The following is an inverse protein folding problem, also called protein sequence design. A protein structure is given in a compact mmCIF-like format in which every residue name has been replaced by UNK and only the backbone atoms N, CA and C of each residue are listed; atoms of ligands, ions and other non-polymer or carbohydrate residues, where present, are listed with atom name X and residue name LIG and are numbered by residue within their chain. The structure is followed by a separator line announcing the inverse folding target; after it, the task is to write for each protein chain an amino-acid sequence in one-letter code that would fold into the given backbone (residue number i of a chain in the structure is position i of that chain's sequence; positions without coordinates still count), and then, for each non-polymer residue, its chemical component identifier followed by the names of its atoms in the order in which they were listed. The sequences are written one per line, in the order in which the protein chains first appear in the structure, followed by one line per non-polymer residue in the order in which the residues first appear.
data_IF_207816604299
#
_entry.id   IF_207816604299
#
_cell.length_a   1.000
_cell.length_b   1.000
_cell.length_c   1.000
_cell.angle_alpha   90.00
_cell.angle_beta   90.00
_cell.angle_gamma   90.00
#
_symmetry.space_group_name_H-M   'P 1'
#
loop_
_entity.id
_entity.type
_entity.pdbx_description
1 polymer ?
#
# COMPACT_ATOMS: atom_id res chain seq x y z
N UNK A 1 44.93 -20.86 -31.36
CA UNK A 1 43.76 -21.21 -31.39
C UNK A 1 43.64 -21.69 -30.06
N UNK A 2 44.40 -22.36 -28.87
CA UNK A 2 44.30 -22.68 -28.08
C UNK A 2 44.49 -21.59 -26.63
N UNK A 3 45.70 -20.20 -27.47
CA UNK A 3 45.68 -19.29 -26.42
C UNK A 3 44.73 -18.15 -26.42
N UNK A 4 44.16 -18.12 -27.94
CA UNK A 4 42.99 -16.99 -27.84
C UNK A 4 41.65 -17.32 -27.29
N UNK A 5 41.70 -18.72 -27.16
CA UNK A 5 40.44 -19.04 -26.48
C UNK A 5 40.55 -18.99 -25.41
N UNK A 6 41.99 -19.56 -24.21
CA UNK A 6 41.70 -19.05 -23.15
C UNK A 6 41.44 -17.30 -22.50
N UNK A 7 42.17 -16.55 -23.31
CA UNK A 7 41.89 -15.14 -22.99
C UNK A 7 40.23 -14.89 -23.51
N UNK A 8 39.90 -15.47 -24.20
CA UNK A 8 38.32 -15.00 -24.33
C UNK A 8 37.44 -15.56 -23.10
N UNK A 9 37.99 -16.69 -22.38
CA UNK A 9 37.36 -17.29 -21.34
C UNK A 9 37.55 -16.86 -20.05
N UNK A 10 38.69 -15.85 -19.76
CA UNK A 10 39.29 -15.16 -19.01
C UNK A 10 38.53 -13.51 -18.84
N UNK A 11 38.43 -12.92 -20.27
CA UNK A 11 37.50 -11.70 -20.63
C UNK A 11 36.13 -12.05 -20.14
N UNK A 12 35.74 -12.93 -20.56
CA UNK A 12 33.86 -13.62 -20.39
C UNK A 12 34.05 -13.68 -19.42
N UNK A 13 34.67 -13.98 -18.05
CA UNK A 13 34.40 -14.02 -16.57
C UNK A 13 34.63 -12.60 -16.30
N UNK A 14 35.51 -11.66 -16.36
CA UNK A 14 35.60 -10.34 -16.32
C UNK A 14 34.36 -9.57 -16.34
N UNK A 15 33.42 -9.61 -17.74
CA UNK A 15 32.64 -8.67 -18.10
C UNK A 15 31.32 -9.48 -17.79
N UNK A 16 31.59 -10.84 -16.73
CA UNK A 16 29.87 -11.44 -16.41
C UNK A 16 30.29 -10.64 -15.06
N UNK A 17 31.71 -10.36 -14.17
CA UNK A 17 31.53 -10.10 -13.22
C UNK A 17 31.83 -8.30 -12.72
N UNK A 18 31.84 -8.07 -13.93
CA UNK A 18 31.68 -6.14 -13.98
C UNK A 18 30.11 -6.05 -14.46
N UNK A 19 29.25 -7.06 -15.08
CA UNK A 19 28.21 -6.92 -15.41
C UNK A 19 27.03 -7.38 -14.06
N UNK A 20 27.52 -8.41 -12.90
CA UNK A 20 26.86 -8.29 -11.75
C UNK A 20 26.51 -7.06 -11.12
N UNK A 21 28.16 -6.61 -11.00
CA UNK A 21 28.50 -5.35 -10.25
C UNK A 21 28.24 -3.81 -10.66
N UNK A 22 28.18 -3.89 -11.71
CA UNK A 22 26.56 -2.81 -12.32
C UNK A 22 25.73 -3.22 -12.26
N UNK A 23 24.92 -4.10 -12.30
CA UNK A 23 23.24 -4.67 -11.87
C UNK A 23 23.00 -4.09 -10.27
N UNK A 24 24.33 -4.86 -9.36
CA UNK A 24 23.87 -4.36 -7.71
C UNK A 24 24.16 -2.69 -7.35
N UNK A 25 24.74 -1.82 -8.44
CA UNK A 25 24.56 -0.79 -8.04
C UNK A 25 23.17 -0.20 -8.89
N UNK A 26 22.99 -0.70 -10.42
CA UNK A 26 21.50 0.06 -10.96
C UNK A 26 20.44 -0.26 -10.24
N UNK A 27 20.24 -1.53 -9.71
CA UNK A 27 19.46 -1.65 -8.57
C UNK A 27 18.92 -1.19 -7.27
N UNK A 28 20.03 -0.24 -7.25
CA UNK A 28 19.59 0.39 -5.86
C UNK A 28 19.55 2.07 -5.92
N UNK A 29 19.35 2.01 -7.17
CA UNK A 29 19.37 3.77 -7.36
C UNK A 29 17.94 4.26 -7.66
N UNK A 30 17.26 5.11 -6.65
CA UNK A 30 15.88 5.28 -6.60
C UNK A 30 15.58 5.59 -8.18
N UNK A 31 14.06 5.83 -8.57
CA UNK A 31 13.72 6.26 -9.67
C UNK A 31 13.52 7.85 -9.56
N UNK A 32 13.90 8.58 -10.33
CA UNK A 32 13.72 9.68 -10.90
C UNK A 32 12.63 10.95 -10.29
N UNK A 33 12.66 11.69 -9.29
CA UNK A 33 11.59 12.45 -9.53
C UNK A 33 11.02 13.39 -10.07
N UNK A 34 10.12 13.76 -10.44
CA UNK A 34 9.32 14.58 -11.63
C UNK A 34 9.75 15.91 -11.55
N UNK A 35 9.81 16.65 -12.50
CA UNK A 35 10.11 18.22 -12.20
C UNK A 35 9.12 19.32 -11.69
N UNK A 36 7.60 18.86 -11.00
CA UNK A 36 6.84 19.50 -10.41
C UNK A 36 6.76 18.78 -8.92
N UNK A 37 7.43 17.67 -8.35
CA UNK A 37 8.26 17.45 -6.79
C UNK A 37 8.30 18.92 -6.29
N UNK A 38 7.80 19.12 -4.54
CA UNK A 38 8.34 20.05 -3.90
C UNK A 38 10.11 18.98 -3.96
N UNK A 39 10.94 20.02 -3.66
CA UNK A 39 12.43 19.87 -3.40
C UNK A 39 12.76 20.14 -2.09
N UNK A 40 13.15 18.96 -1.40
CA UNK A 40 13.33 18.94 0.15
C UNK A 40 14.17 17.17 0.64
N UNK A 41 14.27 17.72 1.82
CA UNK A 41 15.27 16.27 1.74
C UNK A 41 14.47 15.62 2.90
N UNK A 42 13.49 16.09 3.73
CA UNK A 42 12.05 15.08 4.11
C UNK A 42 10.87 15.44 4.48
N UNK A 43 10.29 15.44 5.40
CA UNK A 43 8.69 15.38 4.90
C UNK A 43 8.33 16.44 5.35
N UNK A 44 9.26 17.70 6.08
CA UNK A 44 8.91 18.83 6.30
C UNK A 44 8.89 19.54 5.37
N UNK A 45 9.16 18.84 3.98
CA UNK A 45 9.05 19.79 2.61
C UNK A 45 7.49 19.84 1.38
N UNK A 46 7.00 18.65 1.89
CA UNK A 46 5.55 17.97 1.49
C UNK A 46 4.45 19.28 1.44
N UNK A 47 4.39 19.40 -0.04
CA UNK A 47 3.05 20.59 -0.22
C UNK A 47 1.56 20.18 0.04
N UNK A 48 0.66 20.54 0.51
CA UNK A 48 -0.37 20.64 0.84
C UNK A 48 -1.40 21.04 -0.32
N UNK A 49 -1.72 19.74 -1.66
CA UNK A 49 -2.24 20.43 -2.57
C UNK A 49 -3.80 20.43 -2.59
N UNK A 50 -4.16 19.71 -1.65
CA UNK A 50 -5.90 20.35 -1.49
C UNK A 50 -6.66 19.19 0.08
N UNK A 51 -7.64 19.45 0.55
CA UNK A 51 -7.98 19.38 1.38
C UNK A 51 -9.63 18.99 0.84
N UNK A 52 -10.34 18.30 2.05
CA UNK A 52 -11.78 18.23 2.22
C UNK A 52 -12.26 17.56 3.08
N UNK A 53 -13.44 18.80 3.88
CA UNK A 53 -13.86 19.22 5.19
C UNK A 53 -13.29 19.62 6.31
N UNK A 54 -13.69 19.96 6.77
CA UNK A 54 -13.00 20.69 7.78
C UNK A 54 -12.91 19.38 9.12
N UNK A 55 -11.91 19.89 9.54
CA UNK A 55 -11.49 18.11 10.70
C UNK A 55 -12.46 18.13 11.82
N UNK A 56 -12.76 17.10 12.51
CA UNK A 56 -14.49 16.65 13.19
C UNK A 56 -13.47 17.27 14.24
N UNK A 57 -14.71 18.24 15.18
CA UNK A 57 -14.87 18.81 16.31
C UNK A 57 -15.82 18.19 17.18
N UNK A 58 -15.60 17.95 18.64
CA UNK A 58 -16.10 17.74 19.44
C UNK A 58 -16.10 18.74 20.59
N UNK A 59 -17.51 18.87 21.37
CA UNK A 59 -17.52 19.53 22.95
C UNK A 59 -16.81 18.82 23.74
N UNK A 60 -16.10 17.51 23.98
CA UNK A 60 -15.82 16.99 24.86
C UNK A 60 -14.50 16.04 24.43
N UNK A 61 -13.10 15.76 25.30
CA UNK A 61 -12.60 15.27 25.04
C UNK A 61 -12.67 13.88 24.14
N UNK A 62 -12.33 14.13 23.04
CA UNK A 62 -12.05 12.31 21.80
C UNK A 62 -11.16 11.66 22.40
N UNK A 63 -11.78 10.41 22.72
CA UNK A 63 -10.54 8.91 22.84
C UNK A 63 -9.96 8.82 21.65
N UNK A 64 -8.99 8.48 21.51
CA UNK A 64 -8.23 7.69 20.99
C UNK A 64 -8.62 6.04 20.17
N UNK A 65 -8.55 6.10 18.99
CA UNK A 65 -9.21 4.45 18.41
C UNK A 65 -9.09 3.29 19.48
N UNK A 66 -7.94 2.92 20.24
CA UNK A 66 -7.34 1.79 20.81
C UNK A 66 -7.96 2.06 22.03
N UNK A 67 -8.01 2.97 23.09
CA UNK A 67 -9.14 3.21 24.43
C UNK A 67 -10.91 2.78 23.38
N UNK A 68 -11.48 3.58 22.62
CA UNK A 68 -12.44 3.16 22.08
C UNK A 68 -12.86 1.67 21.86
N UNK A 69 -11.72 1.26 21.11
CA UNK A 69 -12.27 -0.21 20.73
C UNK A 69 -11.77 -1.27 21.52
N UNK A 70 -11.05 -1.02 23.20
CA UNK A 70 -11.18 -1.70 24.42
C UNK A 70 -12.18 -1.67 25.11
N UNK A 71 -12.92 -0.22 25.15
CA UNK A 71 -13.53 0.06 25.81
C UNK A 71 -15.23 -0.65 25.79
N UNK A 72 -15.47 -0.95 24.05
CA UNK A 72 -16.63 -1.11 23.31
C UNK A 72 -16.11 -2.93 23.34
N UNK A 73 -14.72 -3.26 23.46
CA UNK A 73 -14.44 -4.64 23.48
C UNK A 73 -14.81 -5.51 21.97
N UNK A 74 -14.38 -4.38 21.53
CA UNK A 74 -14.07 -4.82 19.89
C UNK A 74 -12.60 -5.02 19.14
N UNK A 75 -11.95 -4.23 20.03
CA UNK A 75 -10.57 -4.70 19.65
C UNK A 75 -9.75 -5.34 20.91
N UNK A 76 -8.85 -6.21 20.87
CA UNK A 76 -8.26 -7.71 21.96
C UNK A 76 -6.93 -7.40 21.79
N UNK A 77 -5.85 -6.77 22.18
CA UNK A 77 -4.98 -6.22 21.90
C UNK A 77 -3.85 -7.73 22.95
N UNK A 78 -4.75 -8.03 24.18
CA UNK A 78 -3.81 -8.84 24.92
C UNK A 78 -4.20 -10.06 24.26
N UNK A 79 -5.44 -10.44 23.50
CA UNK A 79 -5.11 -12.01 22.99
C UNK A 79 -4.53 -11.95 22.02
N UNK A 80 -4.24 -10.48 21.14
CA UNK A 80 -3.28 -10.64 20.14
C UNK A 80 -1.52 -10.93 20.63
N UNK A 81 -1.39 -10.29 21.67
CA UNK A 81 0.09 -10.40 22.00
C UNK A 81 -0.04 -11.68 22.69
N UNK A 82 -0.67 -12.70 22.95
CA UNK A 82 -0.80 -14.10 23.96
C UNK A 82 -0.52 -14.76 22.62
N UNK A 83 -0.69 -14.70 21.33
CA UNK A 83 -0.66 -14.81 20.07
C UNK A 83 0.29 -14.64 19.31
N UNK A 84 1.07 -13.89 19.31
CA UNK A 84 1.86 -13.70 18.06
C UNK A 84 2.78 -12.69 18.71
N UNK A 85 2.42 -11.33 19.03
CA UNK A 85 3.34 -10.05 19.62
C UNK A 85 2.38 -9.15 19.68
N UNK A 86 3.50 -8.07 20.12
CA UNK A 86 2.92 -6.69 19.97
C UNK A 86 2.72 -5.97 18.41
N UNK A 87 2.14 -5.15 18.71
CA UNK A 87 2.16 -4.95 16.51
C UNK A 87 0.85 -5.85 16.07
N UNK A 88 0.21 -6.46 16.85
CA UNK A 88 -0.85 -7.64 16.33
C UNK A 88 -2.21 -7.10 17.34
N UNK A 89 -3.25 -7.40 16.44
CA UNK A 89 -4.89 -6.62 16.89
C UNK A 89 -5.58 -8.27 16.62
N UNK A 90 -6.61 -8.46 17.80
CA UNK A 90 -7.59 -9.18 17.30
C UNK A 90 -9.08 -8.49 16.89
N UNK A 91 -9.84 -8.47 15.80
CA UNK A 91 -10.96 -7.61 15.79
C UNK A 91 -12.17 -8.67 16.10
N UNK A 92 -13.27 -8.55 17.31
CA UNK A 92 -14.01 -8.98 17.01
C UNK A 92 -15.42 -8.39 17.51
N UNK A 93 -16.94 -9.11 16.76
CA UNK A 93 -17.84 -8.38 16.79
C UNK A 93 -18.78 -7.54 15.92
N UNK A 94 -17.98 -6.16 16.44
CA UNK A 94 -18.99 -5.15 15.44
C UNK A 94 -17.46 -4.85 15.09
N UNK A 95 -16.23 -4.97 15.88
CA UNK A 95 -15.48 -4.54 15.06
C UNK A 95 -14.70 -4.84 13.84
N UNK A 96 -15.22 -6.25 13.85
CA UNK A 96 -14.67 -7.39 12.68
C UNK A 96 -15.79 -7.20 11.90
N UNK A 97 -16.86 -7.01 11.71
CA UNK A 97 -17.95 -6.65 11.35
C UNK A 97 -17.56 -4.84 10.36
N UNK A 98 -17.17 -4.08 11.13
CA UNK A 98 -16.82 -3.02 10.71
C UNK A 98 -15.71 -3.47 9.61
N UNK A 99 -14.39 -3.98 10.46
CA UNK A 99 -13.42 -3.79 9.12
C UNK A 99 -13.71 -4.74 8.00
N UNK A 100 -14.44 -5.87 7.94
CA UNK A 100 -15.32 -6.64 6.79
C UNK A 100 -15.99 -5.55 5.81
N UNK A 101 -17.08 -4.60 6.26
CA UNK A 101 -17.79 -3.49 6.00
C UNK A 101 -16.86 -2.46 5.02
N UNK A 102 -15.44 -2.01 5.63
CA UNK A 102 -14.69 -0.78 5.00
C UNK A 102 -13.98 -1.94 3.67
N UNK A 103 -13.49 -2.71 4.12
CA UNK A 103 -13.08 -3.31 2.50
C UNK A 103 -13.69 -3.71 1.94
N UNK A 104 -14.79 -4.10 1.81
CA UNK A 104 -15.81 -4.90 0.81
C UNK A 104 -16.35 -3.42 0.24
N UNK A 105 -16.84 -2.24 0.88
CA UNK A 105 -17.63 -1.07 0.43
C UNK A 105 -16.28 -0.60 -0.26
N UNK A 106 -14.59 -0.46 -0.23
CA UNK A 106 -13.63 -0.33 -1.14
C UNK A 106 -13.82 -1.25 -2.12
N UNK A 107 -14.13 -2.55 -2.15
CA UNK A 107 -13.84 -3.28 -3.66
C UNK A 107 -14.71 -3.02 -4.43
N UNK A 108 -16.17 -3.09 -3.82
CA UNK A 108 -16.99 -2.55 -4.66
C UNK A 108 -16.91 -1.30 -5.32
N UNK A 109 -16.78 0.05 -4.86
CA UNK A 109 -16.48 1.19 -5.07
C UNK A 109 -15.55 1.37 -5.89
N UNK A 110 -14.12 0.66 -5.92
CA UNK A 110 -12.83 0.56 -6.75
C UNK A 110 -13.58 -0.08 -8.04
N UNK A 111 -14.26 -1.18 -7.92
CA UNK A 111 -15.17 -2.13 -9.01
C UNK A 111 -15.93 -1.36 -10.25
N UNK A 112 -16.76 -0.56 -9.09
CA UNK A 112 -17.38 0.36 -9.85
C UNK A 112 -16.78 1.54 -11.06
N UNK A 113 -16.01 1.72 -10.61
CA UNK A 113 -14.76 2.76 -11.33
C UNK A 113 -13.96 2.14 -12.16
N UNK A 114 -14.38 1.38 -12.21
CA UNK A 114 -14.01 0.05 -13.99
C UNK A 114 -12.15 -0.48 -13.34
N UNK A 115 -12.27 -1.13 -11.85
CA UNK A 115 -11.09 -1.14 -11.90
C UNK A 115 -11.72 -3.03 -11.58
N UNK A 116 -10.97 -4.20 -12.91
CA UNK A 116 -11.02 -4.92 -12.28
C UNK A 116 -10.32 -5.65 -10.94
N UNK A 117 -11.25 -6.75 -10.23
CA UNK A 117 -10.42 -7.52 -8.73
C UNK A 117 -10.25 -8.48 -9.13
N UNK A 118 -8.89 -9.01 -8.62
CA UNK A 118 -7.86 -9.74 -8.38
C UNK A 118 -7.52 -10.28 -6.75
N UNK A 119 -8.28 -11.90 -6.72
CA UNK A 119 -7.61 -12.09 -5.61
C UNK A 119 -6.00 -12.75 -5.77
N UNK A 120 -5.00 -12.31 -5.57
CA UNK A 120 -3.45 -12.45 -5.36
C UNK A 120 -2.84 -13.74 -4.33
N UNK A 121 -2.35 -13.97 -4.79
CA UNK A 121 -1.15 -14.76 -3.85
C UNK A 121 -0.35 -14.34 -2.61
N UNK A 122 -0.79 -14.17 -1.74
CA UNK A 122 0.63 -13.49 -0.51
C UNK A 122 1.58 -14.14 0.07
N UNK A 123 2.26 -14.91 -1.19
CA UNK A 123 3.84 -15.10 -0.89
C UNK A 123 4.15 -15.11 -2.40
N UNK A 124 5.24 -14.55 -2.80
CA UNK A 124 5.60 -14.03 -3.72
C UNK A 124 7.26 -14.51 -3.94
N UNK A 125 7.81 -14.81 -4.82
CA UNK A 125 9.48 -14.98 -5.60
C UNK A 125 9.96 -13.98 -5.24
N UNK A 126 11.35 -13.82 -5.33
CA UNK A 126 12.55 -12.88 -5.38
C UNK A 126 12.39 -12.25 -6.53
N UNK A 127 12.09 -12.58 -7.62
CA UNK A 127 11.71 -11.88 -8.79
C UNK A 127 10.36 -11.17 -8.73
N UNK A 128 9.93 -11.58 -8.09
CA UNK A 128 8.49 -10.32 -8.16
C UNK A 128 8.53 -9.41 -7.48
N UNK A 129 9.69 -9.60 -5.93
CA UNK A 129 10.00 -8.70 -4.99
C UNK A 129 11.09 -7.41 -5.69
N UNK A 130 12.01 -8.13 -6.81
CA UNK A 130 12.73 -6.95 -7.61
C UNK A 130 11.58 -6.04 -8.55
N UNK A 131 10.82 -6.99 -9.29
CA UNK A 131 10.35 -6.37 -10.66
C UNK A 131 9.55 -5.02 -9.97
N UNK A 132 9.26 -4.98 -8.84
CA UNK A 132 8.27 -3.72 -8.43
C UNK A 132 9.12 -3.25 -7.57
N UNK A 133 10.71 -3.42 -7.18
CA UNK A 133 11.79 -2.40 -6.22
C UNK A 133 11.85 -2.58 -5.06
N UNK A 134 11.04 -3.80 -4.63
CA UNK A 134 11.22 -3.91 -3.24
C UNK A 134 12.51 -4.26 -2.84
N UNK A 135 13.50 -5.82 -3.67
CA UNK A 135 14.41 -5.73 -3.54
C UNK A 135 15.18 -5.41 -4.45
N UNK A 136 16.74 -5.52 -4.40
CA UNK A 136 17.45 -5.38 -2.91
C UNK A 136 17.47 -4.52 -1.86
N UNK A 137 16.10 -3.60 -1.69
CA UNK A 137 16.85 -2.59 -1.30
C UNK A 137 15.80 -2.53 0.08
N UNK A 138 14.85 -3.45 0.99
CA UNK A 138 14.23 -3.38 1.68
C UNK A 138 14.07 -5.02 2.04
N UNK A 139 14.98 -5.49 2.05
CA UNK A 139 15.29 -7.13 2.42
C UNK A 139 15.26 -7.34 4.22
N UNK A 140 15.04 -6.26 4.71
CA UNK A 140 15.31 -5.95 6.50
C UNK A 140 13.74 -6.38 6.67
N UNK A 141 12.89 -5.51 6.06
CA UNK A 141 11.72 -4.82 6.03
C UNK A 141 10.30 -6.07 5.93
N UNK A 142 10.41 -7.10 5.94
CA UNK A 142 9.82 -8.01 5.04
C UNK A 142 10.30 -9.48 6.43
N UNK A 143 8.95 -10.54 5.96
CA UNK A 143 9.30 -11.54 6.40
C UNK A 143 9.40 -12.93 4.94
N UNK A 144 10.42 -13.33 5.33
CA UNK A 144 10.75 -15.05 4.32
C UNK A 144 10.24 -15.40 5.11
N UNK A 145 9.89 -16.92 3.91
CA UNK A 145 9.90 -18.62 4.56
C UNK A 145 11.16 -19.09 4.61
N UNK A 146 11.04 -19.66 5.89
CA UNK A 146 12.31 -20.59 6.00
C UNK A 146 11.84 -22.34 6.31
N UNK A 147 12.01 -22.95 5.31
CA UNK A 147 11.26 -24.56 5.20
C UNK A 147 12.95 -25.27 5.45
N UNK A 148 12.92 -25.95 6.33
CA UNK A 148 13.67 -26.71 6.61
C UNK A 148 13.86 -28.38 5.78
N UNK A 149 12.75 -28.52 4.90
CA UNK A 149 12.61 -29.91 4.22
C UNK A 149 13.22 -29.49 2.69
N UNK A 150 13.06 -28.23 2.19
CA UNK A 150 13.30 -27.60 0.85
C UNK A 150 14.05 -26.40 0.67
N UNK A 151 15.06 -26.45 1.34
CA UNK A 151 16.19 -25.12 1.17
C UNK A 151 15.67 -24.07 -0.20
N UNK A 152 15.44 -24.75 -1.02
CA UNK A 152 15.48 -23.76 -2.37
C UNK A 152 14.33 -23.22 -2.13
N UNK A 153 13.23 -24.28 -2.38
CA UNK A 153 11.95 -23.41 -2.62
C UNK A 153 11.74 -22.25 -1.59
N UNK A 154 11.78 -22.79 -0.39
CA UNK A 154 11.56 -21.46 0.81
C UNK A 154 12.62 -20.74 1.15
N UNK A 155 13.56 -20.22 0.11
CA UNK A 155 14.69 -19.08 0.31
C UNK A 155 13.86 -17.90 -0.53
N UNK A 156 12.88 -18.63 -1.57
CA UNK A 156 12.52 -18.23 -2.47
C UNK A 156 11.14 -17.03 -2.25
N UNK A 157 10.30 -17.75 -1.41
CA UNK A 157 9.51 -17.17 -0.89
C UNK A 157 9.30 -16.22 0.44
N UNK A 158 8.31 -14.98 -0.18
CA UNK A 158 8.12 -13.94 1.08
C UNK A 158 7.02 -13.25 0.75
N UNK A 159 6.56 -13.34 2.36
CA UNK A 159 5.13 -12.53 2.70
C UNK A 159 5.01 -11.28 2.18
N UNK A 160 4.28 -10.72 1.47
CA UNK A 160 3.94 -9.47 0.40
C UNK A 160 3.88 -8.37 1.16
N UNK A 161 4.42 -6.82 1.48
CA UNK A 161 4.47 -5.90 2.01
C UNK A 161 2.86 -5.24 2.10
N UNK A 162 2.67 -5.45 0.48
CA UNK A 162 2.02 -4.82 -0.52
C UNK A 162 1.17 -5.71 -0.99
N UNK A 163 -0.08 -5.65 -2.37
CA UNK A 163 -0.78 -6.25 -3.36
C UNK A 163 -0.16 -6.17 -4.74
N UNK A 164 0.48 -4.67 -4.31
CA UNK A 164 1.29 -4.06 -5.46
C UNK A 164 1.93 -5.30 -6.17
N UNK A 165 3.34 -5.82 -5.50
CA UNK A 165 3.68 -6.77 -5.73
C UNK A 165 3.37 -8.06 -6.70
N UNK A 166 2.49 -8.88 -5.86
CA UNK A 166 1.80 -9.74 -7.25
C UNK A 166 0.27 -8.86 -8.05
N UNK A 167 0.19 -7.67 -8.15
CA UNK A 167 -0.19 -7.05 -9.11
C UNK A 167 0.03 -6.63 -10.46
N UNK A 168 1.56 -6.06 -10.31
CA UNK A 168 2.28 -5.89 -11.21
C UNK A 168 2.79 -6.88 -11.60
N UNK A 169 3.50 -7.69 -11.05
CA UNK A 169 4.10 -8.53 -11.59
C UNK A 169 3.49 -10.02 -12.43
N UNK A 170 1.51 -9.45 -12.24
CA UNK A 170 1.00 -10.28 -13.20
C UNK A 170 1.19 -10.41 -14.56
N UNK A 171 1.79 -8.73 -15.09
CA UNK A 171 2.15 -8.37 -16.17
C UNK A 171 3.07 -8.60 -16.70
N UNK A 172 4.33 -9.16 -15.85
CA UNK A 172 5.71 -9.58 -15.95
C UNK A 172 6.02 -10.41 -16.97
N UNK A 173 7.04 -9.95 -17.78
CA UNK A 173 7.01 -10.47 -19.07
C UNK A 173 6.47 -10.33 -20.00
N UNK A 174 5.06 -9.31 -20.14
CA UNK A 174 4.11 -9.74 -20.84
C UNK A 174 4.74 -8.47 -21.88
N UNK A 175 4.13 -9.11 -23.26
CA UNK A 175 3.71 -7.38 -24.65
C UNK A 175 2.19 -7.26 -24.57
N UNK A 176 1.73 -6.04 -23.86
CA UNK A 176 0.37 -6.14 -23.76
C UNK A 176 0.10 -5.62 -25.36
N UNK A 177 -1.09 -5.95 -25.97
CA UNK A 177 -1.83 -5.07 -26.56
C UNK A 177 -2.22 -3.65 -26.25
N UNK A 178 -1.37 -2.38 -26.90
CA UNK A 178 -1.67 -0.82 -26.34
C UNK A 178 -3.15 -0.65 -26.67
N UNK A 179 -4.32 -1.16 -27.35
CA UNK A 179 -5.83 -1.09 -27.38
C UNK A 179 -5.94 -1.64 -26.13
N UNK A 180 -5.61 -2.34 -25.49
CA UNK A 180 -6.39 -3.04 -23.84
C UNK A 180 -5.58 -1.95 -22.89
N UNK A 181 -4.63 -0.60 -23.14
CA UNK A 181 -4.35 0.07 -22.21
C UNK A 181 -5.34 1.24 -21.67
N UNK A 182 -5.68 1.67 -21.02
CA UNK A 182 -5.29 1.09 -19.40
C UNK A 182 -6.22 0.49 -18.57
N UNK A 183 -5.18 -0.71 -18.03
CA UNK A 183 -5.26 -1.87 -17.19
C UNK A 183 -5.54 -1.14 -16.01
N UNK A 184 -6.74 -1.47 -15.70
CA UNK A 184 -6.16 -1.12 -14.13
C UNK A 184 -7.47 -2.24 -13.12
N UNK A 185 -6.47 -2.75 -12.17
CA UNK A 185 -6.60 -3.45 -11.21
C UNK A 185 -6.69 -3.37 -10.06
N UNK A 186 -7.19 -4.01 -9.04
CA UNK A 186 -7.69 -3.86 -7.04
C UNK A 186 -7.58 -5.25 -6.47
N UNK A 187 -7.29 -5.27 -5.33
CA UNK A 187 -6.97 -6.50 -4.79
C UNK A 187 -6.85 -6.25 -2.97
N UNK A 188 -7.60 -6.68 -2.73
CA UNK A 188 -7.57 -6.77 -1.37
C UNK A 188 -6.59 -8.15 -0.83
N UNK A 189 -5.38 -8.06 0.45
CA UNK A 189 -4.34 -8.52 0.59
C UNK A 189 -4.60 -8.20 2.04
N UNK A 190 -4.07 -9.69 2.84
CA UNK A 190 -3.40 -9.43 3.96
C UNK A 190 -1.96 -8.55 3.49
N UNK A 191 -1.31 -7.73 4.00
CA UNK A 191 0.28 -7.10 4.35
C UNK A 191 1.08 -7.07 5.19
N UNK A 192 2.37 -7.38 5.15
CA UNK A 192 3.23 -8.15 6.64
C UNK A 192 4.71 -7.41 6.34
N UNK A 193 4.48 -6.51 7.35
CA UNK A 193 6.16 -5.65 7.48
C UNK A 193 6.77 -6.04 8.77
N UNK A 194 7.70 -6.22 9.02
CA UNK A 194 8.59 -6.34 10.06
C UNK A 194 8.79 -5.13 10.61
N UNK A 195 8.80 -4.03 9.86
CA UNK A 195 8.81 -2.71 10.89
C UNK A 195 10.53 -2.10 11.45
N UNK A 196 11.05 -2.93 11.10
CA UNK A 196 12.83 -2.67 11.22
C UNK A 196 13.18 -1.31 11.88
N UNK A 197 12.60 -0.25 11.33
CA UNK A 197 12.97 0.85 11.14
C UNK A 197 12.29 1.81 12.33
N UNK A 198 11.12 1.30 13.05
CA UNK A 198 9.75 2.20 13.37
C UNK A 198 9.85 2.11 14.89
N UNK A 199 11.20 1.63 15.37
CA UNK A 199 11.12 1.42 17.17
C UNK A 199 10.84 3.10 17.68
N UNK A 200 9.82 2.60 18.89
CA UNK A 200 9.33 3.67 19.30
C UNK A 200 8.19 4.72 18.73
N UNK A 201 8.07 4.58 17.73
CA UNK A 201 6.61 5.36 16.45
C UNK A 201 5.50 4.45 16.86
N UNK A 202 4.66 5.16 16.93
CA UNK A 202 2.79 4.58 16.47
C UNK A 202 3.00 3.34 17.48
N UNK A 203 3.53 3.26 18.87
CA UNK A 203 3.36 2.05 19.90
C UNK A 203 1.74 1.39 19.83
N UNK A 204 0.93 1.93 19.56
CA UNK A 204 -0.53 2.05 19.80
C UNK A 204 -1.30 1.81 18.85
N UNK A 205 -2.55 1.47 19.19
CA UNK A 205 -3.52 1.08 18.15
C UNK A 205 -3.53 0.70 16.72
N UNK A 206 -3.81 0.70 15.50
CA UNK A 206 -4.14 0.31 14.19
C UNK A 206 -3.68 0.90 13.11
N UNK A 207 -2.54 2.18 13.36
CA UNK A 207 -1.46 2.87 12.59
C UNK A 207 -0.70 2.13 12.37
N UNK A 208 0.51 1.54 13.05
CA UNK A 208 1.65 0.98 12.62
C UNK A 208 1.33 -0.69 12.99
N UNK A 209 1.08 -1.50 12.14
CA UNK A 209 1.26 -3.13 12.36
C UNK A 209 1.76 -4.09 12.11
N UNK A 210 2.39 -5.01 12.15
CA UNK A 210 3.16 -6.33 11.33
C UNK A 210 2.39 -7.19 10.23
N UNK A 211 1.22 -7.11 10.69
CA UNK A 211 -0.06 -7.68 9.55
C UNK A 211 -1.13 -6.33 9.81
N UNK A 212 -1.43 -6.35 9.06
CA UNK A 212 -3.07 -5.21 8.36
C UNK A 212 -3.34 -5.48 6.75
N UNK A 213 -4.66 -5.11 6.63
CA UNK A 213 -5.40 -5.63 5.40
C UNK A 213 -5.36 -3.80 4.00
N UNK A 214 -5.01 -3.95 3.57
CA UNK A 214 -5.27 -3.38 2.46
C UNK A 214 -5.79 -3.51 1.49
N UNK A 215 -6.67 -2.85 0.84
CA UNK A 215 -7.42 -2.54 -1.02
C UNK A 215 -6.06 -1.75 -1.84
N UNK A 216 -5.62 -2.56 -2.41
CA UNK A 216 -4.11 -1.91 -3.80
C UNK A 216 -5.35 -1.68 -4.74
N UNK A 217 -4.92 -0.63 -5.95
CA UNK A 217 -4.98 -0.24 -6.70
C UNK A 217 -3.65 0.12 -7.58
N UNK A 218 -3.86 -0.88 -8.65
CA UNK A 218 -2.97 -0.71 -9.71
C UNK A 218 -2.95 -0.42 -11.21
N UNK A 219 -2.60 0.42 -11.64
CA UNK A 219 -2.47 1.15 -13.30
C UNK A 219 -1.29 0.62 -14.31
N UNK A 220 -1.95 -0.02 -15.27
CA UNK A 220 -0.72 -0.09 -16.32
C UNK A 220 -1.38 0.51 -17.26
N UNK A 221 -0.39 1.76 -17.55
CA UNK A 221 -0.95 2.44 -18.50
C UNK A 221 0.23 2.62 -19.79
N UNK A 222 -0.31 3.83 -20.81
CA UNK A 222 0.90 4.48 -21.82
C UNK A 222 1.80 5.14 -20.74
N UNK A 223 2.93 5.71 -21.48
CA UNK A 223 3.70 6.40 -21.09
C UNK A 223 3.10 7.58 -20.61
N UNK A 224 2.41 8.69 -22.15
CA UNK A 224 1.56 9.67 -22.22
C UNK A 224 0.60 9.86 -21.41
N UNK A 225 -0.27 8.73 -20.76
CA UNK A 225 -1.30 9.07 -20.19
C UNK A 225 -1.06 8.83 -18.50
N UNK A 226 0.06 8.90 -18.29
CA UNK A 226 0.50 8.23 -16.84
C UNK A 226 0.38 9.36 -15.95
N UNK A 227 0.38 10.59 -16.10
CA UNK A 227 0.46 12.06 -15.13
C UNK A 227 -0.98 11.91 -14.72
N UNK A 228 -1.74 11.69 -15.95
CA UNK A 228 -3.58 11.70 -16.53
C UNK A 228 -3.67 10.52 -15.49
N UNK A 229 -3.67 9.57 -15.17
CA UNK A 229 -3.85 8.55 -14.52
C UNK A 229 -3.29 8.72 -12.65
N UNK A 230 -2.65 9.65 -12.71
CA UNK A 230 -1.95 9.60 -11.25
C UNK A 230 -2.99 10.40 -10.56
N UNK A 231 -3.44 11.35 -11.51
CA UNK A 231 -4.61 12.29 -10.92
C UNK A 231 -5.88 10.96 -10.68
N UNK A 232 -6.28 10.25 -11.70
CA UNK A 232 -7.70 9.54 -11.49
C UNK A 232 -7.40 8.91 -10.31
N UNK A 233 -6.17 8.17 -10.03
CA UNK A 233 -6.06 6.82 -9.43
C UNK A 233 -5.86 7.41 -7.78
N UNK A 234 -5.75 9.24 -7.81
CA UNK A 234 -5.53 10.12 -6.46
C UNK A 234 -7.31 10.33 -6.04
N UNK A 235 -8.27 10.53 -6.72
CA UNK A 235 -9.53 10.91 -7.06
C UNK A 235 -9.99 9.72 -6.43
N UNK A 236 -9.64 8.53 -7.31
CA UNK A 236 -10.13 7.28 -6.82
C UNK A 236 -10.60 7.12 -5.44
N UNK A 237 -9.21 7.05 -4.76
CA UNK A 237 -8.90 7.34 -3.56
C UNK A 237 -9.28 8.11 -2.40
N UNK A 238 -9.09 9.43 -2.61
CA UNK A 238 -10.11 10.57 -1.71
C UNK A 238 -12.15 10.26 -2.29
N UNK A 239 -12.39 9.70 -3.62
CA UNK A 239 -14.16 9.43 -2.98
C UNK A 239 -14.38 8.09 -2.20
N UNK A 240 -13.05 7.44 -1.66
CA UNK A 240 -13.74 6.42 -0.52
C UNK A 240 -13.78 7.31 0.31
N UNK A 241 -12.59 8.34 0.18
CA UNK A 241 -13.12 9.30 2.16
C UNK A 241 -14.00 9.99 1.97
N UNK A 242 -14.58 10.61 0.92
CA UNK A 242 -15.76 11.38 0.92
C UNK A 242 -16.97 10.77 0.76
N UNK A 243 -17.10 9.43 0.88
CA UNK A 243 -18.21 8.61 0.81
C UNK A 243 -18.74 8.37 2.13
N UNK A 244 -17.08 7.80 3.37
CA UNK A 244 -17.40 7.88 4.44
C UNK A 244 -17.09 9.34 5.62
N UNK A 245 -17.28 10.21 4.43
CA UNK A 245 -17.33 11.79 5.41
C UNK A 245 -15.82 11.98 6.32
N UNK A 246 -15.13 11.18 5.91
CA UNK A 246 -13.81 11.35 6.39
C UNK A 246 -13.20 12.78 6.43
N UNK A 247 -12.74 13.86 7.04
CA UNK A 247 -11.97 14.49 6.92
C UNK A 247 -10.83 14.50 6.27
N UNK A 248 -9.94 14.85 5.15
CA UNK A 248 -8.65 14.71 4.71
C UNK A 248 -8.10 16.23 4.46
N UNK A 249 -6.48 15.39 4.04
CA UNK A 249 -6.02 16.27 2.57
C UNK A 249 -4.93 15.75 1.93
N UNK A 250 -4.93 16.00 0.87
CA UNK A 250 -3.84 15.49 -0.48
C UNK A 250 -2.38 16.32 0.12
N UNK A 251 -1.30 15.78 0.09
CA UNK A 251 0.09 15.90 -0.16
C UNK A 251 0.93 15.65 -0.57
N UNK A 252 1.63 16.75 -1.81
CA UNK A 252 2.55 15.95 -2.52
C UNK A 252 3.89 15.97 -2.02
N UNK A 253 4.45 15.10 -1.98
CA UNK A 253 5.51 14.35 -1.60
C UNK A 253 6.89 14.92 -1.89
N UNK A 254 7.26 15.55 -1.05
CA UNK A 254 8.82 15.97 -1.45
C UNK A 254 9.81 14.85 -1.85
N UNK A 255 11.42 15.51 -2.34
CA UNK A 255 11.63 14.50 -3.30
C UNK A 255 12.73 13.43 -2.16
N UNK A 256 12.86 13.97 -0.77
CA UNK A 256 13.44 13.49 0.04
C UNK A 256 12.76 12.52 1.11
N UNK A 257 11.05 12.75 0.91
CA UNK A 257 10.22 11.73 1.24
C UNK A 257 9.46 10.57 0.36
N UNK A 258 9.51 10.88 -0.70
CA UNK A 258 9.08 10.21 -2.04
C UNK A 258 9.73 8.72 -1.84
N UNK A 259 8.69 7.84 -2.29
CA UNK A 259 9.25 6.17 -2.22
C UNK A 259 10.11 6.37 -3.26
N UNK A 260 10.87 5.02 -2.87
CA UNK A 260 12.17 4.80 -3.47
C UNK A 260 11.98 3.87 -5.08
N UNK A 261 11.04 4.31 -5.48
CA UNK A 261 10.40 3.33 -6.77
C UNK A 261 9.21 4.89 -7.35
N UNK A 262 9.30 5.53 -6.71
CA UNK A 262 8.10 6.17 -7.11
C UNK A 262 8.63 7.61 -8.13
N UNK A 263 8.19 8.41 -9.59
CA UNK A 263 8.69 9.80 -9.70
C UNK A 263 8.04 10.79 -8.97
N UNK A 264 6.83 10.25 -8.55
CA UNK A 264 5.68 11.32 -8.03
C UNK A 264 4.58 10.71 -7.33
N UNK A 265 4.63 11.32 -5.92
CA UNK A 265 3.38 10.60 -5.11
C UNK A 265 2.78 11.49 -4.19
N UNK A 266 1.45 11.04 -4.39
CA UNK A 266 0.68 12.28 -3.34
C UNK A 266 -0.09 10.93 -2.52
N UNK A 267 0.59 11.82 -0.98
CA UNK A 267 -0.63 10.95 0.20
C UNK A 267 -1.92 11.19 0.38
N UNK A 268 -2.64 10.99 1.05
CA UNK A 268 -3.74 11.04 1.53
C UNK A 268 -3.73 11.29 3.25
N UNK A 269 -3.57 12.35 3.51
CA UNK A 269 -4.10 12.08 4.95
C UNK A 269 -5.18 12.60 5.73
N UNK A 270 -5.79 11.69 6.55
CA UNK A 270 -7.27 11.43 7.09
C UNK A 270 -7.07 12.16 8.32
N UNK A 271 -7.87 13.15 8.94
CA UNK A 271 -7.57 13.58 10.15
C UNK A 271 -8.23 12.87 11.45
N UNK A 272 -7.18 12.67 12.30
CA UNK A 272 -7.47 11.73 13.58
C UNK A 272 -7.70 12.44 15.27
N UNK A 273 -9.24 12.99 15.21
CA UNK A 273 -9.85 13.82 16.22
C UNK A 273 -8.64 13.82 17.43
N UNK A 274 -8.35 12.42 17.91
CA UNK A 274 -7.85 12.12 19.52
C UNK A 274 -5.94 12.91 19.34
N UNK A 275 -5.76 12.62 18.23
CA UNK A 275 -4.32 12.71 17.98
C UNK A 275 -4.32 14.27 17.90
N UNK A 276 -4.91 14.94 17.59
CA UNK A 276 -4.71 16.29 16.80
C UNK A 276 -4.00 16.85 15.41
N UNK A 277 -3.85 15.66 14.18
CA UNK A 277 -3.35 15.77 13.44
C UNK A 277 -4.03 14.62 12.46
N UNK A 278 -3.37 15.21 11.19
CA UNK A 278 -3.72 14.33 9.69
C UNK A 278 -2.88 13.13 9.90
N UNK A 279 -3.00 11.89 9.29
CA UNK A 279 -2.25 10.41 9.38
C UNK A 279 -2.69 10.21 7.92
N UNK A 280 -1.38 9.47 7.19
CA UNK A 280 -1.33 8.81 6.12
C UNK A 280 -2.49 7.51 5.82
N UNK A 281 -3.05 7.36 4.84
CA UNK A 281 -4.62 6.43 4.81
C UNK A 281 -4.44 5.47 3.43
N UNK A 282 -3.74 6.68 2.62
CA UNK A 282 -3.23 6.17 1.33
C UNK A 282 -2.14 6.67 0.74
N UNK A 283 -1.10 6.19 -0.04
CA UNK A 283 -0.21 6.87 -0.99
C UNK A 283 -0.33 6.51 -2.43
N UNK A 284 -0.20 7.19 -3.03
CA UNK A 284 -0.60 7.21 -4.46
C UNK A 284 0.53 6.99 -5.55
N UNK A 285 1.04 6.68 -6.34
CA UNK A 285 2.61 6.90 -7.19
C UNK A 285 2.46 6.85 -8.47
N UNK A 286 2.91 7.38 -9.54
CA UNK A 286 3.42 7.53 -10.60
C UNK A 286 5.01 6.76 -10.65
N UNK A 287 5.10 5.09 -10.47
CA UNK A 287 6.28 4.74 -11.09
C UNK A 287 6.78 4.89 -12.28
N UNK A 288 6.49 5.48 -13.16
CA UNK A 288 6.70 5.52 -14.79
C UNK A 288 7.51 4.74 -15.29
N UNK A 289 8.59 4.36 -16.25
CA UNK A 289 9.19 2.77 -16.35
C UNK A 289 9.89 2.53 -15.53
N UNK A 290 10.05 2.76 -13.82
CA UNK A 290 10.73 1.97 -13.33
C UNK A 290 10.74 0.59 -12.76
N UNK A 291 9.18 0.14 -12.36
CA UNK A 291 8.84 -1.58 -12.46
C UNK A 291 9.13 -1.87 -13.73
N UNK A 292 8.32 -1.45 -15.01
CA UNK A 292 8.10 -1.72 -16.12
C UNK A 292 9.66 -2.40 -16.62
N UNK A 293 10.85 -1.91 -16.46
CA UNK A 293 12.00 -2.10 -16.48
C UNK A 293 12.60 -3.08 -16.13
N UNK A 294 12.07 -3.45 -14.65
CA UNK A 294 12.55 -4.36 -14.07
C UNK A 294 11.68 -5.93 -14.35
N UNK A 295 10.51 -5.63 -14.12
CA UNK A 295 9.09 -6.51 -14.46
C UNK A 295 9.33 -7.00 -16.35
N UNK A 296 10.07 -6.10 -17.03
CA UNK A 296 9.75 -6.26 -18.41
C UNK A 296 8.41 -6.09 -18.91
N UNK A 297 7.58 -5.44 -18.00
CA UNK A 297 6.26 -5.03 -18.32
C UNK A 297 6.48 -4.33 -19.84
N UNK A 298 5.80 -4.47 -21.19
CA UNK A 298 5.52 -4.01 -22.23
C UNK A 298 4.35 -3.81 -22.97
N UNK A 299 4.18 -2.68 -24.04
CA UNK A 299 3.27 -2.76 -24.81
C UNK A 299 3.81 -2.45 -26.65
N UNK A 300 2.59 -3.40 -27.29
CA UNK A 300 2.89 -2.88 -28.28
C UNK A 300 2.13 -2.02 -29.37
N UNK A 301 2.34 -0.83 -29.80
CA UNK A 301 1.80 0.67 -30.00
C UNK A 301 1.57 -0.04 -31.61
N UNK A 302 0.33 1.35 -31.86
CA UNK A 302 -0.46 1.58 -33.39
C UNK A 302 0.35 0.92 -34.63
N UNK A 303 2.08 1.26 -34.50
CA UNK A 303 2.76 1.05 -35.73
C UNK A 303 3.63 -0.17 -35.42
N UNK A 304 3.24 -1.32 -34.48
CA UNK A 304 3.83 -2.63 -34.16
C UNK A 304 4.97 -2.56 -33.09
N UNK A 305 5.59 -0.84 -32.83
CA UNK A 305 6.68 -0.99 -32.09
C UNK A 305 6.60 -1.61 -30.65
N UNK A 306 7.56 -2.10 -29.63
CA UNK A 306 7.37 -2.77 -28.74
C UNK A 306 8.02 -1.43 -27.58
N UNK A 307 7.36 -0.77 -27.01
CA UNK A 307 7.54 0.02 -25.86
C UNK A 307 7.40 -0.58 -24.48
N UNK A 308 7.85 0.09 -23.34
CA UNK A 308 7.78 0.12 -21.79
C UNK A 308 6.36 0.71 -21.47
N UNK A 309 5.55 0.02 -20.36
CA UNK A 309 4.47 1.06 -19.84
C UNK A 309 4.96 1.96 -18.95
N UNK A 310 4.33 1.96 -18.34
CA UNK A 310 4.34 3.20 -17.16
C UNK A 310 3.26 2.49 -16.18
N UNK A 311 3.60 1.84 -14.47
CA UNK A 311 2.65 1.76 -13.82
C UNK A 311 2.50 2.66 -12.86
N UNK A 312 1.32 2.46 -12.21
CA UNK A 312 1.18 3.49 -10.78
C UNK A 312 0.38 2.52 -9.86
N UNK A 313 0.31 2.24 -8.51
CA UNK A 313 -0.26 2.17 -7.38
C UNK A 313 -0.69 3.02 -6.75
N UNK A 314 -1.67 2.39 -5.88
CA UNK A 314 -2.25 3.19 -4.82
C UNK A 314 -3.20 2.42 -3.71
N UNK A 315 -3.28 2.95 -2.79
CA UNK A 315 -4.06 2.11 -1.73
C UNK A 315 -5.46 2.98 -1.31
N UNK A 316 -6.60 1.94 -1.86
CA UNK A 316 -7.59 2.04 -2.23
C UNK A 316 -8.74 1.57 -1.06
N UNK A 317 -8.74 1.64 0.46
CA UNK A 317 -7.16 2.02 1.64
C UNK A 317 -6.93 1.17 2.11
N UNK A 318 -6.18 1.77 3.43
CA UNK A 318 -5.33 0.95 3.99
C UNK A 318 -7.03 0.81 5.39
N UNK A 319 -6.90 -0.48 5.64
CA UNK A 319 -8.46 -0.90 6.06
C UNK A 319 -7.87 -0.52 7.71
N UNK A 320 -7.58 -1.18 8.25
CA UNK A 320 -7.26 -0.87 9.55
C UNK A 320 -6.96 0.71 10.38
N UNK A 321 -6.37 1.66 9.33
CA UNK A 321 -6.59 2.87 9.87
C UNK A 321 -7.57 3.72 8.95
N UNK A 322 -8.50 3.22 8.37
CA UNK A 322 -9.81 3.84 8.09
C UNK A 322 -10.73 3.04 9.47
N UNK A 323 -10.44 1.75 10.00
CA UNK A 323 -11.49 1.95 11.12
C UNK A 323 -11.09 3.03 12.08
N UNK A 324 -9.78 2.86 12.39
CA UNK A 324 -9.30 3.72 13.74
C UNK A 324 -9.83 5.13 12.95
N UNK A 325 -9.72 5.64 12.14
CA UNK A 325 -10.04 7.09 11.62
C UNK A 325 -12.05 7.26 11.86
N UNK A 326 -12.37 5.99 11.65
CA UNK A 326 -14.04 6.11 11.95
C UNK A 326 -14.75 6.01 13.14
N UNK A 327 -13.31 5.16 13.82
CA UNK A 327 -13.58 5.45 15.43
C UNK A 327 -13.52 6.50 16.16
N UNK A 328 -12.35 6.88 15.69
CA UNK A 328 -12.21 8.68 16.43
C UNK A 328 -13.37 9.38 15.64
N UNK A 329 -13.09 9.80 14.35
CA UNK A 329 -14.31 11.01 14.25
C UNK A 329 -16.02 10.42 14.01
N UNK A 330 -16.14 9.74 14.51
CA UNK A 330 -17.74 9.11 14.33
C UNK A 330 -18.20 8.50 16.08
N UNK A 331 -17.39 9.00 16.98
CA UNK A 331 -17.30 8.84 18.31
C UNK A 331 -18.28 9.26 18.55
N UNK A 332 -19.39 8.93 19.46
CA UNK A 332 -20.42 9.41 20.41
C UNK A 332 -19.78 9.81 22.34
N UNK A 333 -20.20 11.16 22.28
CA UNK A 333 -20.07 11.41 24.10
C UNK A 333 -20.28 10.11 25.60
N UNK A 334 -21.27 9.73 25.02
CA UNK A 334 -21.67 8.28 25.53
C UNK A 334 -20.67 6.75 25.42
N UNK A 335 -19.90 7.17 24.38
CA UNK A 335 -19.11 5.83 24.43
C UNK A 335 -18.99 5.30 23.18
N UNK A 336 -20.43 4.84 22.37
CA UNK A 336 -20.39 4.69 21.13
C UNK A 336 -19.75 4.86 20.01
N UNK A 337 -20.00 4.69 19.09
CA UNK A 337 -19.32 4.66 17.44
C UNK A 337 -20.77 4.81 16.25
N UNK A 338 -20.49 6.10 15.56
CA UNK A 338 -22.12 6.15 14.84
C UNK A 338 -21.16 5.23 13.39
N UNK A 339 -22.06 4.68 12.90
CA UNK A 339 -21.73 3.95 11.56
C UNK A 339 -21.98 4.77 10.15
N UNK A 340 -20.53 5.16 9.62
CA UNK A 340 -20.78 6.22 8.63
C UNK A 340 -21.99 5.04 7.82
N UNK A 341 -22.89 6.16 7.15
CA UNK A 341 -24.35 5.81 6.45
C UNK A 341 -23.46 4.69 5.25
N UNK A 342 -22.74 4.91 4.52
CA UNK A 342 -22.22 4.07 3.12
C UNK A 342 -21.68 3.04 3.75
N UNK A 343 -21.73 2.22 5.45
CA UNK A 343 -21.36 1.34 5.37
C UNK A 343 -22.01 0.42 6.07
N UNK A 344 -23.40 1.33 6.46
CA UNK A 344 -24.67 0.30 7.03
C UNK A 344 -25.32 -0.81 6.11
N UNK A 345 -25.18 -0.40 4.96
CA UNK A 345 -25.77 -2.09 3.86
C UNK A 345 -24.42 -3.17 4.91
N UNK A 346 -23.58 -2.88 4.36
CA UNK A 346 -22.17 -4.10 5.06
C UNK A 346 -22.45 -4.66 6.23
N UNK A 347 -22.95 -3.68 7.20
CA UNK A 347 -22.94 -4.02 8.38
C UNK A 347 -24.35 -4.39 8.94
N UNK A 348 -25.18 -5.23 7.98
CA UNK A 348 -27.00 -5.32 8.52
C UNK A 348 -27.53 -4.80 8.69
N UNK A 349 -27.38 -3.07 8.40
CA UNK A 349 -28.20 -2.09 9.46
C UNK A 349 -28.12 -1.46 10.18
N UNK A 350 -26.61 -2.06 10.41
CA UNK A 350 -26.24 -0.96 12.21
C UNK A 350 -26.40 0.10 11.54
N UNK A 351 -26.50 1.07 12.78
CA UNK A 351 -26.49 2.45 13.09
C UNK A 351 -25.59 2.75 14.01
N UNK A 352 -25.40 2.31 14.56
CA UNK A 352 -24.55 2.82 16.09
C UNK A 352 -23.67 1.45 16.81
N UNK A 353 -22.46 1.42 17.22
CA UNK A 353 -21.68 0.13 17.87
C UNK A 353 -21.92 0.36 18.79
N UNK A 354 -22.02 -0.36 20.02
CA UNK A 354 -22.39 -0.70 21.28
C UNK A 354 -21.40 -1.45 21.81
N UNK A 355 -20.99 -1.80 23.11
CA UNK A 355 -19.60 -2.17 23.89
C UNK A 355 -20.40 -3.33 23.63
N UNK A 356 -19.51 -4.15 23.03
CA UNK A 356 -20.33 -6.10 22.99
C UNK A 356 -20.11 -6.41 24.33
N UNK A 357 -20.52 -8.19 24.57
CA UNK A 357 -20.07 -8.95 25.74
C UNK A 357 -18.39 -9.43 25.84
N UNK A 358 -18.12 -8.89 27.09
CA UNK A 358 -17.17 -9.60 27.46
C UNK A 358 -17.46 -11.10 27.80
N UNK A 359 -16.31 -12.01 27.30
CA UNK A 359 -16.26 -13.21 27.34
C UNK A 359 -15.29 -14.01 28.50
N UNK A 360 -14.63 -13.02 29.15
CA UNK A 360 -14.36 -13.21 30.17
C UNK A 360 -14.11 -11.93 31.55
#
# INVERSE_FOLDING_TARGET
MREVGAKIKELDKEVDELQEKQEYILLRLPNFPADSDPIGPDESYNEEVRRWNEPTKFDYQPKAHWDLGTDLNILDWDAASKVSAARFVYYKGAGALLERAVYNFFLDENTSEGYTEVITPSLVNNDSMQGTGQFPKFTEDVYTIVDNDDPEVARNLTLIPTAEVPLVNYFRGDIIDGKNLPINVTALSPAFRSEAGSAGRDTRGLIRMHEFRKVEMVKVVKPEDSWKELENLTHNAEHLLQKLGLPYRVVALSTGDASFTSAKTYDLEVWMPAQDTYREISSCSNCTDFQARRAQIRYRDEDGKVKLTHTLNGSGLAVGRTVAAILENYQNEDGTVTVPEALRPYMHGMTKITPEVKWH
#
